data_IF_211256437547
#
_entry.id   IF_211256437547
#
_cell.length_a   1.000
_cell.length_b   1.000
_cell.length_c   1.000
_cell.angle_alpha   90.00
_cell.angle_beta   90.00
_cell.angle_gamma   90.00
#
_symmetry.space_group_name_H-M   'P 1'
#
loop_
_entity.id
_entity.type
_entity.pdbx_description
1 polymer ?
#
# COMPACT_ATOMS: atom_id res chain seq x y z
N UNK A 1 42.57 21.65 -11.74
CA UNK A 1 41.66 21.68 -10.48
C UNK A 1 41.88 20.28 -9.68
N UNK A 2 41.81 21.23 -8.61
CA UNK A 2 42.71 20.55 -6.83
C UNK A 2 41.51 19.36 -6.70
N UNK A 3 42.78 18.28 -5.89
CA UNK A 3 42.34 16.93 -5.55
C UNK A 3 41.49 16.98 -4.76
N UNK A 4 41.86 17.97 -3.66
CA UNK A 4 40.73 18.61 -2.69
C UNK A 4 39.55 18.67 -2.92
N UNK A 5 38.99 19.34 -3.95
CA UNK A 5 37.83 19.35 -4.40
C UNK A 5 37.38 18.20 -4.89
N UNK A 6 38.12 17.14 -5.68
CA UNK A 6 37.44 16.11 -6.08
C UNK A 6 36.82 15.47 -4.76
N UNK A 7 37.85 14.65 -3.80
CA UNK A 7 37.66 14.39 -2.80
C UNK A 7 35.88 15.09 -2.31
N UNK A 8 36.19 16.06 -1.87
CA UNK A 8 34.57 16.67 -1.20
C UNK A 8 33.84 16.83 -1.58
N UNK A 9 33.59 16.52 -3.31
CA UNK A 9 32.82 16.53 -4.24
C UNK A 9 32.27 14.97 -3.89
N UNK A 10 33.10 14.10 -3.75
CA UNK A 10 32.69 12.61 -4.23
C UNK A 10 32.11 12.34 -2.49
N UNK A 11 32.89 12.99 -1.18
CA UNK A 11 32.19 12.24 -0.35
C UNK A 11 30.93 12.96 0.51
N UNK A 12 30.64 14.72 -0.66
CA UNK A 12 29.27 15.17 -0.83
C UNK A 12 27.98 13.92 -1.25
N UNK A 13 28.70 13.44 -2.53
CA UNK A 13 27.76 12.44 -3.05
C UNK A 13 27.37 11.43 -2.15
N UNK A 14 28.46 10.47 -1.45
CA UNK A 14 28.05 9.82 -0.80
C UNK A 14 27.13 9.95 0.75
N UNK A 15 27.40 10.80 1.07
CA UNK A 15 26.39 11.38 2.16
C UNK A 15 25.19 11.48 1.79
N UNK A 16 24.69 11.83 0.54
CA UNK A 16 23.38 11.85 0.27
C UNK A 16 22.86 10.42 -0.45
N UNK A 17 23.77 9.79 -0.85
CA UNK A 17 23.16 8.45 -1.16
C UNK A 17 23.11 7.60 0.30
N UNK A 18 23.53 7.53 0.82
CA UNK A 18 23.40 7.34 2.36
C UNK A 18 22.63 7.43 2.74
N UNK A 19 21.96 8.76 2.96
CA UNK A 19 20.88 9.24 3.45
C UNK A 19 19.32 9.09 2.79
N UNK A 20 19.56 8.87 1.73
CA UNK A 20 18.47 8.46 0.74
C UNK A 20 17.79 7.08 0.84
N UNK A 21 19.18 6.15 1.40
CA UNK A 21 18.74 4.86 1.53
C UNK A 21 18.04 4.29 3.10
N UNK A 22 18.48 5.05 3.69
CA UNK A 22 18.72 5.36 4.99
C UNK A 22 16.62 5.56 5.40
N UNK A 23 16.37 6.72 4.45
CA UNK A 23 15.09 7.43 4.70
C UNK A 23 14.15 6.64 3.81
N UNK A 24 14.53 5.50 3.18
CA UNK A 24 13.44 5.05 2.52
C UNK A 24 13.90 3.11 2.48
N UNK A 25 14.22 2.92 3.58
CA UNK A 25 15.07 1.17 4.45
C UNK A 25 13.39 0.39 3.90
N UNK A 26 13.96 -0.32 3.51
CA UNK A 26 12.71 -1.80 3.27
C UNK A 26 12.91 -2.39 4.12
N UNK A 27 11.74 -2.42 4.66
CA UNK A 27 11.59 -3.12 6.04
C UNK A 27 10.55 -4.73 6.04
N UNK A 28 11.59 -5.55 6.52
CA UNK A 28 11.04 -6.83 6.34
C UNK A 28 9.66 -7.33 7.53
N UNK A 29 8.69 -8.01 7.15
CA UNK A 29 7.85 -8.21 7.87
C UNK A 29 7.40 -9.90 8.02
N UNK A 30 7.09 -10.62 8.97
CA UNK A 30 6.73 -11.95 9.01
C UNK A 30 5.74 -11.98 9.41
N UNK A 31 4.96 -12.27 8.19
CA UNK A 31 3.33 -13.11 8.23
C UNK A 31 2.95 -14.68 8.83
N UNK A 32 2.49 -14.23 9.88
CA UNK A 32 2.29 -15.19 10.64
C UNK A 32 0.88 -16.33 10.22
N UNK A 33 0.46 -17.46 11.23
CA UNK A 33 -0.59 -17.45 10.70
C UNK A 33 -2.23 -16.85 11.20
N UNK A 34 -3.11 -16.85 10.21
CA UNK A 34 -4.24 -15.88 10.42
C UNK A 34 -5.49 -17.67 11.12
N UNK A 35 -5.99 -16.58 11.91
CA UNK A 35 -7.03 -17.08 12.41
C UNK A 35 -8.64 -16.79 11.81
N UNK A 36 -9.47 -18.21 11.51
CA UNK A 36 -10.90 -17.47 11.26
C UNK A 36 -11.02 -18.11 12.81
N UNK A 37 -12.06 -16.73 13.66
CA UNK A 37 -12.85 -17.62 14.72
C UNK A 37 -13.85 -18.73 14.94
N UNK A 38 -13.82 -19.36 15.73
CA UNK A 38 -14.53 -20.66 15.45
C UNK A 38 -16.22 -20.48 15.91
N UNK A 39 -17.28 -20.62 14.99
CA UNK A 39 -18.36 -20.06 14.78
C UNK A 39 -18.94 -20.40 16.16
N UNK A 40 -19.76 -19.23 16.67
CA UNK A 40 -20.40 -19.06 17.93
C UNK A 40 -21.34 -20.37 17.93
N UNK A 41 -21.53 -21.42 18.73
CA UNK A 41 -22.72 -22.23 18.57
C UNK A 41 -23.73 -21.02 18.56
N UNK A 42 -24.10 -21.05 17.68
CA UNK A 42 -25.91 -20.80 17.75
C UNK A 42 -26.67 -21.88 17.84
N UNK A 43 -27.66 -21.46 18.96
CA UNK A 43 -28.68 -22.32 19.10
C UNK A 43 -29.50 -23.53 17.78
N UNK A 44 -29.73 -24.45 18.22
CA UNK A 44 -29.92 -25.13 16.91
C UNK A 44 -31.32 -24.39 16.04
N UNK A 45 -31.92 -23.78 16.85
CA UNK A 45 -32.91 -22.60 16.32
C UNK A 45 -33.02 -21.29 15.70
N UNK A 46 -31.85 -21.10 16.36
CA UNK A 46 -31.16 -19.78 15.69
C UNK A 46 -30.82 -20.10 14.37
N UNK A 47 -29.99 -21.28 14.54
CA UNK A 47 -29.30 -21.86 12.76
C UNK A 47 -30.16 -22.06 11.72
N UNK A 48 -31.47 -22.54 11.66
CA UNK A 48 -32.48 -22.71 11.01
C UNK A 48 -33.36 -21.72 10.68
N UNK A 49 -33.45 -20.49 11.50
CA UNK A 49 -33.32 -19.00 10.98
C UNK A 49 -32.64 -18.44 10.27
N UNK A 50 -31.61 -18.64 10.82
CA UNK A 50 -30.31 -17.90 10.20
C UNK A 50 -30.27 -18.41 8.92
N UNK A 51 -30.16 -19.83 8.19
CA UNK A 51 -30.28 -20.16 6.55
C UNK A 51 -31.11 -20.20 5.90
N UNK A 52 -32.75 -19.86 6.74
CA UNK A 52 -33.88 -19.27 6.03
C UNK A 52 -33.56 -18.03 5.46
N UNK A 53 -33.00 -17.09 6.41
CA UNK A 53 -32.93 -15.56 6.01
C UNK A 53 -31.62 -15.69 5.47
N UNK A 54 -31.00 -16.18 5.13
CA UNK A 54 -29.57 -16.26 4.28
C UNK A 54 -30.26 -16.75 2.67
N UNK A 55 -30.68 -17.66 2.36
CA UNK A 55 -31.51 -18.40 1.50
C UNK A 55 -32.42 -16.53 1.40
N UNK A 56 -33.19 -16.11 1.74
CA UNK A 56 -34.13 -15.04 1.51
C UNK A 56 -33.21 -13.94 0.83
N UNK A 57 -31.73 -13.86 1.24
CA UNK A 57 -30.83 -12.57 1.18
C UNK A 57 -29.99 -12.64 -0.16
N UNK A 58 -30.25 -13.92 -0.49
CA UNK A 58 -29.53 -14.39 -1.42
C UNK A 58 -27.78 -14.84 -1.48
N UNK A 59 -27.81 -15.38 -0.33
CA UNK A 59 -26.61 -16.06 0.15
C UNK A 59 -26.43 -17.36 -0.07
N UNK A 60 -24.95 -17.27 -0.73
CA UNK A 60 -24.40 -19.18 -0.53
C UNK A 60 -23.57 -19.41 0.45
N UNK A 61 -24.34 -20.69 0.74
CA UNK A 61 -23.13 -21.39 2.29
C UNK A 61 -22.12 -22.04 1.15
N UNK A 62 -21.02 -21.30 2.02
CA UNK A 62 -19.48 -21.69 1.85
C UNK A 62 -18.52 -22.06 3.51
N UNK A 63 -17.81 -22.83 2.81
CA UNK A 63 -16.82 -23.42 3.84
C UNK A 63 -15.97 -22.66 4.16
N UNK A 64 -16.07 -21.50 4.77
CA UNK A 64 -15.13 -20.22 4.80
C UNK A 64 -13.83 -20.35 5.42
N UNK A 65 -13.41 -21.81 6.01
CA UNK A 65 -11.82 -22.18 6.88
C UNK A 65 -11.39 -22.25 5.73
N UNK A 66 -11.70 -23.06 4.42
CA UNK A 66 -10.81 -23.76 3.14
C UNK A 66 -10.01 -21.87 2.59
N UNK A 67 -10.56 -20.81 2.81
CA UNK A 67 -10.08 -19.63 2.18
C UNK A 67 -9.19 -18.45 2.97
N UNK A 68 -8.86 -19.76 4.46
CA UNK A 68 -7.91 -18.72 5.57
C UNK A 68 -6.43 -18.27 4.77
N UNK A 69 -6.04 -19.34 4.58
CA UNK A 69 -4.80 -19.66 4.06
C UNK A 69 -4.64 -18.56 2.40
N UNK A 70 -5.62 -18.46 1.60
CA UNK A 70 -5.88 -17.84 0.78
C UNK A 70 -6.29 -16.11 0.98
N UNK A 71 -6.48 -15.87 1.94
CA UNK A 71 -6.78 -14.13 2.27
C UNK A 71 -5.68 -14.25 2.71
N UNK A 72 -4.43 -15.08 3.76
CA UNK A 72 -3.11 -14.93 4.32
C UNK A 72 -2.47 -13.90 3.20
N UNK A 73 -2.07 -15.12 1.98
CA UNK A 73 -1.60 -15.34 1.03
C UNK A 73 -1.45 -14.19 0.52
N UNK A 74 -2.81 -13.07 0.12
CA UNK A 74 -3.27 -11.63 -0.81
C UNK A 74 -2.53 -11.27 0.21
N UNK A 75 -2.64 -11.47 1.94
CA UNK A 75 -1.87 -10.25 2.65
C UNK A 75 -0.77 -9.99 2.71
N UNK A 76 0.03 -11.38 2.14
CA UNK A 76 1.57 -11.14 2.21
C UNK A 76 1.66 -10.52 0.37
N UNK A 77 0.97 -11.12 -0.47
CA UNK A 77 1.08 -10.33 -1.80
C UNK A 77 0.79 -8.82 -1.81
N UNK A 78 -0.02 -8.13 -1.13
CA UNK A 78 -0.49 -7.09 -0.99
C UNK A 78 1.06 -5.93 -0.27
N UNK A 79 1.42 -6.77 1.05
CA UNK A 79 2.54 -6.04 1.98
C UNK A 79 3.37 -5.82 0.90
N UNK A 80 4.22 -6.82 -0.24
CA UNK A 80 5.37 -7.31 -0.53
C UNK A 80 5.10 -6.76 -1.80
N UNK A 81 4.39 -6.27 -2.25
CA UNK A 81 3.53 -4.88 -3.62
C UNK A 81 4.16 -3.84 -3.33
N UNK A 82 4.15 -2.89 -1.72
CA UNK A 82 4.13 -1.94 -1.55
C UNK A 82 5.88 -1.43 -1.92
N UNK A 83 5.68 0.05 -2.04
CA UNK A 83 6.85 0.55 -1.93
C UNK A 83 7.95 0.19 -0.84
N UNK A 84 8.25 0.20 0.63
CA UNK A 84 9.08 0.44 1.52
C UNK A 84 8.95 -1.40 2.10
N UNK A 85 7.69 -2.52 2.10
CA UNK A 85 7.52 -3.44 2.92
C UNK A 85 8.16 -4.60 1.77
N UNK A 86 8.64 -5.30 2.73
CA UNK A 86 8.79 -7.06 2.13
C UNK A 86 8.33 -7.89 3.52
N UNK A 87 7.10 -8.32 2.73
CA UNK A 87 6.52 -9.73 3.62
C UNK A 87 7.24 -10.95 3.63
N UNK A 88 7.43 -11.72 4.87
CA UNK A 88 8.15 -13.29 4.54
C UNK A 88 7.20 -14.29 4.51
N UNK A 89 7.10 -14.72 4.53
CA UNK A 89 6.11 -16.29 4.91
C UNK A 89 6.94 -17.29 6.02
N UNK A 90 6.44 -17.14 7.15
CA UNK A 90 6.62 -17.68 8.12
C UNK A 90 6.64 -17.45 9.52
N UNK A 91 6.36 -18.46 10.45
CA UNK A 91 6.55 -18.62 11.83
C UNK A 91 7.63 -17.24 12.85
N UNK A 92 7.20 -16.81 12.91
CA UNK A 92 8.04 -15.80 14.59
C UNK A 92 8.20 -16.16 15.19
N UNK A 93 9.41 -16.09 15.52
CA UNK A 93 9.96 -16.86 17.26
C UNK A 93 9.92 -15.24 18.14
N UNK A 94 9.80 -15.59 19.11
CA UNK A 94 9.91 -14.16 20.07
C UNK A 94 11.66 -13.61 20.58
N UNK A 95 11.72 -12.53 20.04
CA UNK A 95 13.08 -11.82 19.96
C UNK A 95 14.03 -12.43 18.93
N UNK A 96 13.40 -12.78 17.71
CA UNK A 96 13.98 -12.82 16.54
C UNK A 96 14.20 -11.37 15.63
N UNK A 97 15.16 -11.39 14.92
CA UNK A 97 15.94 -10.05 14.31
C UNK A 97 15.96 -10.47 13.26
N UNK A 98 15.36 -10.01 12.10
CA UNK A 98 15.65 -10.07 10.57
C UNK A 98 16.97 -9.75 10.32
N UNK A 99 17.41 -10.30 8.95
CA UNK A 99 18.57 -10.18 8.99
C UNK A 99 18.75 -8.49 8.36
N UNK A 100 17.82 -7.65 8.12
CA UNK A 100 17.47 -6.34 8.06
C UNK A 100 17.50 -5.48 9.20
N UNK A 101 17.75 -5.99 10.73
CA UNK A 101 17.63 -5.47 11.67
C UNK A 101 15.60 -5.21 12.04
N UNK A 102 14.59 -5.97 11.09
CA UNK A 102 13.72 -5.63 11.35
C UNK A 102 12.99 -6.61 12.63
N UNK A 103 12.13 -6.07 13.84
CA UNK A 103 11.46 -6.73 14.61
C UNK A 103 10.06 -7.24 14.75
N UNK A 104 9.44 -7.01 13.48
CA UNK A 104 8.12 -6.15 12.84
C UNK A 104 7.65 -7.78 12.16
N UNK A 105 6.82 -8.18 12.81
CA UNK A 105 5.55 -9.57 12.33
C UNK A 105 4.08 -9.21 13.03
N UNK A 106 3.29 -9.33 11.66
CA UNK A 106 1.82 -9.48 11.34
C UNK A 106 0.80 -10.37 11.74
N UNK A 107 0.36 -10.98 12.34
CA UNK A 107 -1.11 -12.01 12.46
C UNK A 107 -2.13 -11.21 11.92
N UNK A 108 -3.28 -12.16 11.88
CA UNK A 108 -4.23 -11.50 10.94
C UNK A 108 -5.24 -12.72 11.65
N UNK A 109 -6.43 -11.97 11.66
CA UNK A 109 -7.88 -12.50 11.81
C UNK A 109 -8.85 -12.52 11.02
N UNK A 110 -9.29 -13.36 10.07
CA UNK A 110 -10.38 -13.40 9.23
C UNK A 110 -11.89 -13.07 9.72
N UNK A 111 -12.36 -12.06 9.68
CA UNK A 111 -13.86 -12.06 10.19
C UNK A 111 -14.99 -12.18 9.36
N UNK A 112 -14.57 -11.90 8.05
CA UNK A 112 -15.93 -12.30 7.22
C UNK A 112 -15.41 -12.98 5.88
N UNK A 113 -16.06 -13.98 5.30
CA UNK A 113 -16.21 -14.17 4.32
C UNK A 113 -17.72 -14.81 3.80
N UNK A 114 -18.06 -14.49 3.04
CA UNK A 114 -19.65 -14.34 2.41
C UNK A 114 -19.62 -14.32 1.16
N UNK A 115 -20.68 -14.93 0.29
CA UNK A 115 -20.71 -14.99 -1.30
C UNK A 115 -22.49 -14.45 -1.38
N UNK A 116 -22.49 -13.72 -2.15
CA UNK A 116 -24.06 -13.49 -2.78
C UNK A 116 -24.03 -13.54 -3.80
N UNK A 117 -25.13 -14.02 -4.34
CA UNK A 117 -26.15 -14.36 -5.73
C UNK A 117 -27.33 -13.65 -5.81
N UNK A 118 -26.87 -13.88 -7.50
CA UNK A 118 -28.10 -12.61 -8.12
C UNK A 118 -28.73 -13.04 -9.49
N UNK A 119 -29.87 -12.98 -9.91
CA UNK A 119 -30.04 -13.17 -11.29
C UNK A 119 -29.94 -11.98 -12.28
N UNK A 120 -29.52 -12.40 -13.05
CA UNK A 120 -29.10 -11.53 -14.23
C UNK A 120 -29.99 -11.57 -16.06
N UNK A 121 -30.64 -10.96 -16.18
CA UNK A 121 -30.95 -10.88 -17.40
C UNK A 121 -30.22 -11.12 -18.31
N UNK A 122 -30.47 -11.75 -19.31
CA UNK A 122 -29.23 -12.03 -20.63
C UNK A 122 -29.81 -11.64 -21.65
N UNK A 123 -31.61 -12.19 -21.65
CA UNK A 123 -31.83 -11.72 -22.81
C UNK A 123 -33.11 -11.06 -22.40
N UNK A 124 -34.08 -10.18 -22.55
CA UNK A 124 -35.20 -9.83 -22.30
C UNK A 124 -36.20 -10.47 -23.03
N UNK A 125 -35.90 -10.87 -24.32
CA UNK A 125 -36.71 -11.19 -25.52
C UNK A 125 -37.16 -12.62 -25.34
N UNK A 126 -36.25 -13.06 -24.75
CA UNK A 126 -35.94 -14.67 -24.64
C UNK A 126 -36.48 -14.96 -23.41
N UNK A 127 -36.48 -14.26 -22.33
CA UNK A 127 -36.72 -14.43 -20.52
C UNK A 127 -35.30 -15.33 -20.11
N UNK A 128 -34.12 -14.94 -20.90
CA UNK A 128 -33.25 -16.05 -19.98
C UNK A 128 -32.67 -15.55 -19.02
N UNK A 129 -32.59 -15.60 -18.06
CA UNK A 129 -31.40 -15.47 -17.33
C UNK A 129 -30.59 -15.96 -16.01
N UNK A 130 -29.56 -15.67 -16.10
CA UNK A 130 -28.19 -16.13 -15.26
C UNK A 130 -27.60 -16.04 -14.21
N UNK A 131 -27.39 -16.45 -13.36
CA UNK A 131 -27.03 -16.93 -11.92
C UNK A 131 -25.53 -16.07 -12.01
N UNK A 132 -25.31 -14.78 -10.88
CA UNK A 132 -24.34 -14.30 -10.90
C UNK A 132 -24.33 -13.96 -9.42
N UNK A 133 -22.76 -13.89 -9.04
CA UNK A 133 -22.26 -14.09 -7.75
C UNK A 133 -21.18 -12.82 -7.26
N UNK A 134 -20.96 -12.02 -6.16
CA UNK A 134 -19.86 -11.20 -5.72
C UNK A 134 -19.72 -12.12 -4.02
N UNK A 135 -18.61 -11.97 -3.83
CA UNK A 135 -18.01 -11.89 -2.32
C UNK A 135 -17.10 -10.59 -2.05
N UNK A 136 -17.71 -10.99 0.03
CA UNK A 136 -16.93 -9.94 0.66
C UNK A 136 -15.92 -10.50 1.50
N UNK A 137 -15.20 -9.41 1.74
CA UNK A 137 -14.42 -10.70 2.66
C UNK A 137 -13.57 -9.42 3.55
N UNK A 138 -13.45 -9.96 5.17
CA UNK A 138 -13.37 -9.03 5.72
C UNK A 138 -11.88 -9.78 6.41
N UNK A 139 -10.83 -8.85 7.00
CA UNK A 139 -9.63 -9.39 7.54
C UNK A 139 -9.41 -8.44 8.66
N UNK A 140 -8.56 -8.23 9.75
CA UNK A 140 -7.91 -7.85 10.44
C UNK A 140 -6.85 -7.92 10.77
N UNK A 141 -5.85 -7.23 10.33
CA UNK A 141 -4.18 -7.54 10.17
C UNK A 141 -3.74 -6.57 11.35
N UNK A 142 -2.84 -7.20 12.38
CA UNK A 142 -2.10 -6.76 13.21
C UNK A 142 -0.65 -6.66 13.30
N UNK A 143 0.08 -5.73 12.90
CA UNK A 143 1.47 -5.18 13.29
C UNK A 143 1.94 -5.09 14.52
N UNK A 144 3.08 -5.92 14.65
CA UNK A 144 3.36 -6.05 16.59
C UNK A 144 4.97 -6.38 16.18
N UNK A 145 5.33 -5.96 17.26
CA UNK A 145 6.99 -5.73 17.17
C UNK A 145 7.43 -7.06 18.48
N UNK A 146 8.33 -7.73 17.40
CA UNK A 146 8.35 -8.90 18.25
C UNK A 146 9.43 -8.73 19.59
N UNK A 147 9.84 -8.20 19.73
CA UNK A 147 10.68 -7.85 20.86
C UNK A 147 9.83 -7.44 22.83
N UNK A 148 8.73 -6.69 21.93
CA UNK A 148 7.53 -6.23 23.14
C UNK A 148 6.35 -7.17 22.95
N UNK A 149 5.96 -7.12 21.77
CA UNK A 149 4.78 -8.15 21.46
C UNK A 149 3.72 -6.67 21.18
N UNK A 150 3.87 -5.99 21.67
CA UNK A 150 3.57 -4.64 21.58
C UNK A 150 2.54 -4.15 20.27
N UNK A 151 1.48 -4.12 19.49
CA UNK A 151 0.71 -3.55 18.95
C UNK A 151 1.18 -2.53 18.37
N UNK A 152 1.66 -2.30 16.86
CA UNK A 152 1.99 -1.06 16.53
C UNK A 152 1.36 -0.89 15.97
N UNK A 153 -0.05 -1.52 15.04
CA UNK A 153 -0.55 -1.32 14.16
C UNK A 153 -1.64 -2.19 13.89
N UNK A 154 -3.02 -1.85 14.20
CA UNK A 154 -4.61 -2.53 13.73
C UNK A 154 -5.30 -2.60 12.54
N UNK A 155 -5.65 -2.93 11.53
CA UNK A 155 -6.28 -2.45 10.60
C UNK A 155 -7.12 -3.52 10.15
N UNK A 156 -8.38 -3.25 9.83
CA UNK A 156 -9.44 -4.36 9.13
C UNK A 156 -9.70 -3.34 8.02
N UNK A 157 -9.43 -4.43 7.20
CA UNK A 157 -9.48 -4.37 5.54
C UNK A 157 -10.94 -4.77 4.77
N UNK A 158 -12.13 -4.36 4.38
CA UNK A 158 -13.19 -4.62 4.05
C UNK A 158 -13.14 -4.54 2.37
N UNK A 159 -13.62 -5.91 1.96
CA UNK A 159 -13.58 -5.93 0.57
C UNK A 159 -15.75 -5.91 0.63
N UNK A 160 -15.97 -5.14 0.17
CA UNK A 160 -17.55 -5.02 0.12
C UNK A 160 -18.04 -4.98 -1.70
N UNK A 161 -19.37 -5.67 -1.51
CA UNK A 161 -20.08 -5.64 -2.99
C UNK A 161 -19.91 -4.49 -4.18
N UNK A 162 -19.53 -3.10 -3.22
CA UNK A 162 -19.15 -2.03 -4.67
C UNK A 162 -17.63 -2.57 -5.11
N UNK A 163 -16.65 -3.17 -4.25
CA UNK A 163 -15.56 -3.23 -4.75
C UNK A 163 -14.91 -4.33 -5.89
N UNK A 164 -16.63 -5.50 -6.14
CA UNK A 164 -16.20 -6.57 -6.82
C UNK A 164 -17.45 -6.39 -7.89
N UNK A 165 -17.11 -6.87 -9.03
CA UNK A 165 -17.55 -7.36 -9.99
C UNK A 165 -18.45 -8.55 -10.15
N UNK A 166 -20.08 -8.88 -10.81
CA UNK A 166 -20.47 -9.98 -10.88
C UNK A 166 -20.24 -10.90 -11.79
N UNK A 167 -19.53 -11.83 -11.38
CA UNK A 167 -19.20 -13.01 -12.14
C UNK A 167 -19.97 -14.80 -11.94
N UNK A 168 -19.48 -15.36 -12.97
CA UNK A 168 -20.77 -16.62 -13.24
C UNK A 168 -20.26 -17.49 -12.58
N UNK A 169 -19.77 -17.52 -11.12
CA UNK A 169 -19.52 -19.10 -10.29
C UNK A 169 -19.18 -18.34 -8.91
N UNK A 170 -19.33 -18.63 -7.80
CA UNK A 170 -19.30 -18.55 -6.38
C UNK A 170 -17.44 -18.38 -6.18
N UNK A 171 -16.93 -19.29 -6.61
CA UNK A 171 -15.53 -19.34 -6.35
C UNK A 171 -14.90 -18.29 -7.23
N UNK A 172 -15.38 -17.92 -8.55
CA UNK A 172 -15.18 -16.97 -9.05
C UNK A 172 -14.73 -15.22 -8.29
N UNK A 173 -16.16 -15.14 -7.51
CA UNK A 173 -16.52 -14.33 -6.66
C UNK A 173 -15.53 -14.17 -5.48
N UNK A 174 -14.78 -14.65 -5.04
CA UNK A 174 -13.95 -14.86 -4.40
C UNK A 174 -12.56 -14.34 -4.64
N UNK A 175 -12.26 -15.65 -5.85
CA UNK A 175 -11.03 -14.87 -5.95
C UNK A 175 -10.84 -13.19 -6.65
N UNK A 176 -12.36 -12.85 -6.88
CA UNK A 176 -12.05 -11.41 -7.05
C UNK A 176 -12.40 -10.74 -6.11
N UNK A 177 -12.82 -10.96 -4.85
CA UNK A 177 -12.49 -10.10 -3.77
C UNK A 177 -11.12 -10.08 -3.07
N UNK A 178 -10.63 -11.46 -3.77
CA UNK A 178 -8.90 -11.83 -2.85
C UNK A 178 -8.30 -10.92 -3.44
N UNK A 179 -8.65 -10.33 -5.13
CA UNK A 179 -7.61 -9.38 -5.59
C UNK A 179 -7.73 -8.08 -5.47
N UNK A 180 -9.26 -7.52 -5.00
CA UNK A 180 -9.43 -6.67 -4.64
C UNK A 180 -8.70 -6.08 -3.19
N UNK A 181 -8.57 -7.29 -2.48
CA UNK A 181 -8.25 -7.34 -1.08
C UNK A 181 -6.75 -6.96 -0.57
N UNK A 182 -6.64 -7.54 -1.84
CA UNK A 182 -4.19 -7.41 -2.28
C UNK A 182 -4.03 -6.30 -2.33
N UNK A 183 -5.13 -5.42 -3.08
CA UNK A 183 -5.19 -4.16 -3.67
C UNK A 183 -4.99 -3.23 -2.50
N UNK A 184 -6.38 -3.72 -1.77
CA UNK A 184 -6.36 -2.39 -0.63
C UNK A 184 -5.37 -2.59 0.43
N UNK A 185 -5.04 -3.60 0.57
CA UNK A 185 -3.82 -3.62 1.50
C UNK A 185 -2.36 -2.81 1.05
N UNK A 186 -2.20 -3.03 0.11
CA UNK A 186 -1.36 -2.52 -1.18
C UNK A 186 -1.78 -1.07 -0.82
N UNK A 187 -2.60 -0.70 -1.07
CA UNK A 187 -2.39 1.22 -1.07
C UNK A 187 -2.36 1.63 0.32
N UNK A 188 -3.12 0.83 1.41
CA UNK A 188 -3.03 1.14 2.79
C UNK A 188 -1.49 1.08 2.94
N UNK A 189 -0.77 0.46 2.85
CA UNK A 189 0.57 0.17 3.30
C UNK A 189 1.84 1.49 2.60
N UNK A 190 1.60 1.77 0.98
CA UNK A 190 1.89 2.29 -0.05
C UNK A 190 1.35 4.17 0.79
N UNK A 191 0.10 4.31 1.15
CA UNK A 191 -0.07 5.86 2.05
C UNK A 191 1.07 5.59 3.29
N UNK A 192 1.03 4.48 4.05
CA UNK A 192 1.52 4.49 5.83
C UNK A 192 3.08 4.65 5.75
N UNK A 193 4.05 3.63 4.38
CA UNK A 193 5.39 4.04 4.02
C UNK A 193 5.71 4.33 3.38
N UNK A 194 5.09 5.36 2.68
CA UNK A 194 5.67 6.03 1.47
C UNK A 194 7.51 6.20 0.71
N UNK A 195 7.73 6.39 -0.31
CA UNK A 195 8.70 6.32 -0.82
C UNK A 195 9.01 7.94 -0.39
N UNK A 196 10.05 8.44 0.03
CA UNK A 196 10.31 9.67 0.32
C UNK A 196 11.98 10.39 -0.67
N UNK A 197 11.96 11.64 -1.42
CA UNK A 197 13.08 12.15 -1.99
C UNK A 197 13.05 13.55 -1.36
N UNK A 198 13.96 14.41 -2.15
CA UNK A 198 14.11 15.58 -2.02
C UNK A 198 14.09 16.07 -3.43
N UNK A 199 13.63 17.36 -4.00
CA UNK A 199 14.16 18.41 -5.20
C UNK A 199 15.60 18.11 -4.38
N UNK A 200 16.03 18.12 -5.48
CA UNK A 200 17.63 18.70 -5.53
C UNK A 200 17.64 19.69 -6.14
N UNK A 201 17.20 20.08 -7.69
CA UNK A 201 17.34 21.00 -8.52
C UNK A 201 16.34 21.54 -9.09
N UNK A 202 15.80 22.16 -9.95
CA UNK A 202 15.22 23.61 -10.74
C UNK A 202 15.80 22.80 -12.26
N UNK A 203 15.08 21.47 -12.89
CA UNK A 203 15.59 21.37 -14.33
C UNK A 203 15.22 22.18 -15.45
N UNK A 204 14.01 22.66 -15.67
CA UNK A 204 13.53 23.44 -16.43
C UNK A 204 12.07 24.67 -15.78
N UNK A 205 12.07 25.55 -16.36
CA UNK A 205 11.22 27.05 -16.28
C UNK A 205 10.18 27.23 -16.85
N UNK A 206 9.22 28.18 -17.11
CA UNK A 206 8.62 28.37 -17.82
C UNK A 206 7.32 29.77 -17.64
N UNK A 207 7.69 31.10 -17.25
CA UNK A 207 7.07 32.31 -16.38
C UNK A 207 6.89 31.84 -15.69
N UNK A 208 8.35 32.12 -14.95
CA UNK A 208 8.18 32.34 -13.10
C UNK A 208 7.67 31.15 -12.78
N UNK A 209 7.27 29.57 -12.94
CA UNK A 209 7.12 28.56 -12.81
C UNK A 209 7.88 27.40 -13.00
N UNK A 210 8.47 26.55 -12.23
CA UNK A 210 9.12 25.33 -12.38
C UNK A 210 8.12 24.63 -13.20
N UNK A 211 8.41 23.64 -14.04
CA UNK A 211 8.15 22.92 -15.43
C UNK A 211 8.86 21.66 -15.10
N UNK A 212 9.94 21.32 -14.39
CA UNK A 212 10.62 20.02 -14.63
C UNK A 212 11.67 20.18 -12.88
N UNK A 213 12.04 19.33 -12.57
CA UNK A 213 12.58 19.32 -11.51
C UNK A 213 13.57 17.28 -11.59
N UNK A 214 14.53 17.93 -10.67
CA UNK A 214 14.96 16.47 -10.42
C UNK A 214 15.19 15.93 -8.72
N UNK A 215 14.95 14.77 -8.75
CA UNK A 215 14.56 14.13 -7.50
C UNK A 215 15.79 13.38 -7.25
N UNK A 216 16.20 12.78 -5.92
CA UNK A 216 17.42 11.94 -5.31
C UNK A 216 16.52 10.86 -4.83
N UNK A 217 15.90 10.13 -6.18
CA UNK A 217 14.92 8.92 -5.84
C UNK A 217 15.03 8.20 -7.68
N UNK A 218 15.58 7.16 -7.97
CA UNK A 218 15.63 6.13 -8.69
C UNK A 218 15.54 4.55 -8.87
N UNK A 219 16.32 3.88 -10.12
CA UNK A 219 15.76 2.57 -10.16
C UNK A 219 16.09 1.83 -9.26
N UNK A 220 16.78 2.02 -7.58
CA UNK A 220 17.10 1.78 -6.87
C UNK A 220 16.00 1.02 -6.03
N UNK A 221 14.81 2.08 -6.30
CA UNK A 221 13.69 1.92 -5.56
C UNK A 221 13.01 1.53 -6.51
N UNK A 222 11.56 1.16 -6.37
CA UNK A 222 10.46 0.41 -7.09
C UNK A 222 8.97 1.80 -7.99
N UNK A 223 10.29 2.80 -8.39
CA UNK A 223 9.74 3.88 -9.51
C UNK A 223 9.62 3.63 -10.61
N UNK A 224 8.66 4.20 -11.02
CA UNK A 224 8.44 3.97 -12.57
C UNK A 224 7.69 5.00 -13.69
N UNK A 225 8.41 5.48 -14.30
CA UNK A 225 7.22 6.70 -15.40
C UNK A 225 6.24 6.85 -15.02
N UNK A 226 5.75 7.87 -15.01
CA UNK A 226 4.15 7.91 -14.52
C UNK A 226 3.96 8.02 -13.30
N UNK A 227 4.42 7.58 -12.07
CA UNK A 227 4.42 7.77 -10.61
C UNK A 227 4.27 9.32 -10.19
N UNK A 228 3.35 9.46 -9.53
CA UNK A 228 2.75 10.53 -8.50
C UNK A 228 3.55 11.24 -7.56
N UNK A 229 3.59 12.53 -7.17
CA UNK A 229 4.16 12.39 -5.92
C UNK A 229 3.53 13.78 -5.45
N UNK A 230 3.45 13.94 -4.32
CA UNK A 230 2.87 14.80 -3.33
C UNK A 230 4.28 16.28 -3.04
N UNK A 231 4.47 17.62 -3.12
CA UNK A 231 5.44 18.30 -3.13
C UNK A 231 5.70 18.93 -1.77
N UNK A 232 6.22 19.13 -0.64
CA UNK A 232 6.18 19.75 0.93
C UNK A 232 7.59 20.49 0.69
N UNK A 233 7.13 21.98 1.05
CA UNK A 233 7.97 22.36 1.51
C UNK A 233 8.44 22.13 3.21
N UNK A 234 9.13 22.18 4.02
CA UNK A 234 9.90 20.67 5.49
C UNK A 234 10.61 22.37 6.23
N UNK A 235 9.93 22.87 7.19
CA UNK A 235 10.58 23.24 8.26
C UNK A 235 10.44 22.42 9.68
N UNK A 236 11.81 22.77 10.61
CA UNK A 236 11.51 22.29 11.48
C UNK A 236 10.78 23.54 12.83
N UNK A 237 9.43 23.27 13.40
CA UNK A 237 9.05 23.91 14.42
C UNK A 237 9.48 23.26 15.40
N UNK A 238 9.84 23.87 16.82
CA UNK A 238 10.10 23.19 17.74
C UNK A 238 10.86 22.47 18.35
N UNK A 239 11.49 21.71 17.52
CA UNK A 239 11.80 20.28 17.25
C UNK A 239 11.07 19.19 16.20
N UNK A 240 9.77 19.69 15.30
CA UNK A 240 8.98 18.59 14.95
C UNK A 240 9.04 19.25 13.56
N UNK A 241 8.89 18.07 12.57
CA UNK A 241 8.70 18.52 11.27
C UNK A 241 7.31 18.67 10.80
N UNK A 242 7.36 20.14 10.44
CA UNK A 242 5.91 20.55 9.73
C UNK A 242 5.89 20.68 8.07
N UNK A 243 5.52 20.27 7.52
CA UNK A 243 5.38 20.15 5.78
C UNK A 243 3.88 21.16 5.25
N UNK A 244 4.56 21.55 4.63
CA UNK A 244 3.18 22.73 3.71
C UNK A 244 3.36 22.13 2.15
N UNK A 245 2.27 21.66 1.99
CA UNK A 245 2.35 21.25 0.60
C UNK A 245 2.05 22.43 -0.60
N UNK A 246 3.23 21.85 -1.74
CA UNK A 246 3.22 23.07 -2.65
C UNK A 246 2.47 22.76 -4.14
N UNK A 247 2.87 21.45 -4.37
CA UNK A 247 2.37 21.26 -5.03
C UNK A 247 2.15 19.56 -5.86
N UNK A 248 2.21 19.08 -7.32
CA UNK A 248 2.52 17.19 -7.11
C UNK A 248 3.99 17.78 -8.95
N UNK A 249 4.15 16.71 -8.29
CA UNK A 249 5.08 16.44 -10.02
C UNK A 249 4.93 14.78 -10.50
N UNK A 250 4.96 14.31 -11.38
CA UNK A 250 4.85 13.05 -11.86
C UNK A 250 6.54 13.04 -12.48
N UNK A 251 7.02 11.71 -12.35
CA UNK A 251 8.33 11.08 -12.99
C UNK A 251 7.98 10.79 -14.29
N UNK A 252 8.73 11.88 -15.29
CA UNK A 252 8.42 12.06 -16.55
C UNK A 252 9.88 10.69 -17.12
N UNK A 253 11.37 10.47 -16.27
CA UNK A 253 12.18 9.86 -16.41
C UNK A 253 13.30 9.22 -15.49
N UNK A 254 13.28 7.99 -15.35
CA UNK A 254 14.09 7.73 -14.13
C UNK A 254 15.49 7.30 -14.94
N UNK A 255 16.82 8.28 -14.79
CA UNK A 255 17.89 8.62 -14.98
C UNK A 255 19.04 7.82 -14.79
N UNK A 256 18.97 7.00 -13.75
CA UNK A 256 19.95 6.85 -13.05
C UNK A 256 19.39 5.77 -11.86
N UNK A 257 20.45 5.45 -11.13
CA UNK A 257 20.16 4.38 -9.48
C UNK A 257 19.62 5.18 -8.66
N UNK A 258 20.13 6.40 -8.23
CA UNK A 258 19.10 7.51 -7.11
C UNK A 258 18.61 8.72 -7.82
N UNK A 259 18.37 8.82 -9.14
CA UNK A 259 17.95 10.26 -10.11
C UNK A 259 16.83 10.19 -10.76
N UNK A 260 15.75 10.82 -10.75
CA UNK A 260 14.66 10.81 -11.36
C UNK A 260 14.43 12.15 -12.10
N UNK A 261 13.88 12.80 -13.65
CA UNK A 261 13.52 13.83 -13.56
C UNK A 261 12.06 13.62 -13.36
N UNK A 262 11.28 14.70 -12.82
CA UNK A 262 9.59 14.83 -12.71
C UNK A 262 9.06 16.18 -13.21
N UNK A 263 8.01 15.96 -13.90
CA UNK A 263 7.42 17.19 -14.37
C UNK A 263 6.73 17.61 -13.63
N UNK A 264 6.40 18.84 -13.60
CA UNK A 264 5.07 19.28 -12.48
C UNK A 264 4.13 19.29 -12.87
N UNK A 265 3.05 19.24 -12.31
CA UNK A 265 1.58 19.19 -12.23
C UNK A 265 1.10 19.86 -11.92
N UNK A 266 1.24 20.71 -10.94
CA UNK A 266 0.73 21.80 -9.78
C UNK A 266 1.41 21.97 -9.12
N UNK A 267 1.07 23.17 -8.95
CA UNK A 267 2.18 24.52 -7.73
C UNK A 267 3.23 24.48 -8.10
N UNK A 268 3.49 24.81 -9.83
CA UNK A 268 4.75 25.21 -10.31
C UNK A 268 5.65 26.66 -9.71
N UNK A 269 4.74 27.71 -9.86
CA UNK A 269 4.95 28.95 -8.78
C UNK A 269 5.55 28.35 -7.20
N UNK A 270 4.88 27.95 -6.72
CA UNK A 270 5.11 27.79 -5.04
C UNK A 270 6.37 27.13 -5.14
N UNK A 271 6.78 25.92 -5.50
CA UNK A 271 7.67 25.11 -5.89
C UNK A 271 9.21 25.82 -6.52
N UNK A 272 8.93 26.85 -7.23
CA UNK A 272 9.78 27.89 -7.77
C UNK A 272 10.45 28.84 -7.00
N UNK A 273 9.60 28.99 -6.04
CA UNK A 273 9.38 30.27 -5.03
C UNK A 273 10.40 29.40 -3.87
N UNK A 274 9.94 27.97 -3.21
CA UNK A 274 10.57 27.61 -2.44
C UNK A 274 12.20 27.05 -3.13
N UNK A 275 12.20 26.88 -4.30
CA UNK A 275 13.48 26.25 -4.31
C UNK A 275 14.35 27.58 -4.59
N UNK A 276 14.16 28.85 -5.40
CA UNK A 276 14.70 30.26 -5.20
C UNK A 276 15.00 30.26 -3.80
N UNK A 277 14.29 30.31 -2.39
CA UNK A 277 14.47 30.67 -1.38
C UNK A 277 15.54 29.62 -0.87
N UNK A 278 15.83 28.50 -1.27
CA UNK A 278 16.95 27.55 -1.00
C UNK A 278 16.23 26.84 0.50
N UNK A 279 14.51 26.91 0.58
CA UNK A 279 13.90 25.69 1.58
C UNK A 279 14.01 24.23 0.76
N UNK A 280 14.06 23.33 2.13
CA UNK A 280 14.33 21.89 2.09
C UNK A 280 12.89 21.34 1.59
N UNK A 281 12.49 20.97 0.38
CA UNK A 281 11.45 20.11 -0.48
C UNK A 281 11.38 18.92 -0.37
N UNK A 282 11.08 18.00 0.20
CA UNK A 282 10.57 16.83 0.10
C UNK A 282 9.64 16.12 -0.53
N UNK A 283 9.75 15.25 -1.49
CA UNK A 283 8.38 14.74 -2.09
C UNK A 283 8.06 13.44 -1.65
N UNK A 284 6.76 13.08 -1.95
CA UNK A 284 6.44 11.99 -1.37
C UNK A 284 5.55 11.31 -1.97
N UNK A 285 5.43 9.91 -2.32
CA UNK A 285 5.11 8.94 -3.24
C UNK A 285 3.00 9.18 -2.78
N UNK A 286 2.23 9.25 -3.93
CA UNK A 286 1.25 9.22 -3.69
C UNK A 286 0.26 8.39 -3.86
N UNK A 287 -0.63 7.84 -3.64
CA UNK A 287 -1.53 6.56 -4.52
C UNK A 287 -1.83 6.68 -5.76
#
# INVERSE_FOLDING_TARGET
MNRKIIISLLALLMSTTLLAEERNRIVTIAVTDFQYPPAEKKSTVSSVLGVLLDAAVGQVTIDKSKYVNDVRAKVISGISKSYRLRAIDGQFKPNEVMDDGSTLYADGTVTNISVTHSEQVVNKEKKTTRMVYKAQISVTVRLKDAATDAVVNSTTFNVTDYDCSWVETSEGAIVNALSQLGAKIRGYYDLHFPLSANIIEGASEKKDKQKEVYIDLGSQFPVYKGLHLQVYSVKTVAGKKARKALGKVKIAEVMGEDISLCKVTKGGSEIKQAIDAGETIEVLTLE
#
